data_IF_241805144906
#
_entry.id   IF_241805144906
#
_cell.length_a   1.000
_cell.length_b   1.000
_cell.length_c   1.000
_cell.angle_alpha   90.00
_cell.angle_beta   90.00
_cell.angle_gamma   90.00
#
_symmetry.space_group_name_H-M   'P 1'
#
loop_
_entity.id
_entity.type
_entity.pdbx_description
1 polymer ?
#
# COMPACT_ATOMS: atom_id res chain seq x y z
N UNK A 1 15.80 -16.13 14.32
CA UNK A 1 13.79 -15.72 13.85
C UNK A 1 13.42 -14.96 15.02
N UNK A 2 13.48 -15.54 16.09
CA UNK A 2 12.79 -15.07 17.22
C UNK A 2 13.53 -13.43 17.38
N UNK A 3 14.59 -13.24 17.57
CA UNK A 3 14.78 -11.98 17.47
C UNK A 3 14.72 -10.81 16.86
N UNK A 4 14.18 -11.25 15.22
CA UNK A 4 14.44 -9.75 14.45
C UNK A 4 12.65 -9.66 14.39
N UNK A 5 11.40 -10.84 14.65
CA UNK A 5 9.86 -11.12 15.38
C UNK A 5 10.12 -9.85 15.96
N UNK A 6 10.44 -10.28 17.13
CA UNK A 6 10.37 -10.30 18.57
C UNK A 6 10.85 -8.30 18.82
N UNK A 7 11.64 -7.80 18.17
CA UNK A 7 11.70 -6.15 17.71
C UNK A 7 10.78 -5.32 16.63
N UNK A 8 10.46 -5.92 15.69
CA UNK A 8 9.30 -5.39 15.05
C UNK A 8 8.08 -5.12 16.05
N UNK A 9 7.68 -6.24 16.84
CA UNK A 9 6.59 -6.37 17.56
C UNK A 9 6.96 -5.01 18.42
N UNK A 10 7.62 -5.30 18.81
CA UNK A 10 8.22 -4.29 20.14
C UNK A 10 8.14 -3.00 19.09
N UNK A 11 8.91 -2.33 18.45
CA UNK A 11 8.58 -1.47 17.71
C UNK A 11 6.91 -0.91 17.18
N UNK A 12 6.33 -1.95 17.38
CA UNK A 12 5.23 -1.61 16.75
C UNK A 12 4.07 -1.58 17.76
N UNK A 13 4.39 -2.09 18.77
CA UNK A 13 3.57 -1.94 20.20
C UNK A 13 4.02 -0.49 20.29
N UNK A 14 5.14 -0.35 20.20
CA UNK A 14 5.35 1.54 20.89
C UNK A 14 4.64 2.39 19.91
N UNK A 15 5.13 2.44 18.86
CA UNK A 15 4.66 2.73 17.79
C UNK A 15 3.11 3.35 18.30
N UNK A 16 2.22 2.09 18.19
CA UNK A 16 1.09 2.31 18.44
C UNK A 16 0.50 2.98 20.28
N UNK A 17 1.21 2.56 20.90
CA UNK A 17 0.97 2.92 22.46
C UNK A 17 0.91 5.07 22.03
N UNK A 18 2.23 4.72 21.16
CA UNK A 18 2.62 6.56 21.31
C UNK A 18 1.52 6.93 20.00
N UNK A 19 0.93 6.66 18.79
CA UNK A 19 0.22 7.26 18.21
C UNK A 19 -1.80 7.24 19.33
N UNK A 20 -1.82 6.35 19.93
CA UNK A 20 -2.95 5.99 20.57
C UNK A 20 -3.16 7.51 21.83
N UNK A 21 -2.19 7.39 22.51
CA UNK A 21 -1.80 8.13 23.35
C UNK A 21 -1.96 10.05 22.98
N UNK A 22 -0.74 10.09 21.83
CA UNK A 22 -0.27 11.43 21.13
C UNK A 22 -1.33 11.40 20.38
N UNK A 23 -1.75 12.28 20.17
CA UNK A 23 -2.82 13.21 19.05
C UNK A 23 -2.89 15.13 18.93
N UNK A 24 -3.58 14.99 17.75
CA UNK A 24 -3.91 17.07 17.74
C UNK A 24 -4.55 17.68 19.06
N UNK A 25 -5.36 16.35 19.78
CA UNK A 25 -6.03 17.12 20.93
C UNK A 25 -5.65 15.62 22.25
N UNK A 26 -4.93 16.51 23.54
CA UNK A 26 -5.31 16.17 24.68
C UNK A 26 -6.29 15.24 25.14
N UNK A 27 -6.13 14.02 26.03
CA UNK A 27 -7.29 13.46 26.23
C UNK A 27 -7.30 13.37 27.60
N UNK A 28 -7.87 14.03 28.33
CA UNK A 28 -8.27 14.15 29.89
C UNK A 28 -8.89 12.21 30.07
N UNK A 29 -8.41 11.98 30.38
CA UNK A 29 -8.32 9.82 30.86
C UNK A 29 -9.78 9.77 31.75
N UNK A 30 -10.17 10.74 32.76
CA UNK A 30 -11.48 10.86 33.53
C UNK A 30 -13.11 11.27 33.06
N UNK A 31 -13.00 11.51 31.50
CA UNK A 31 -13.59 12.12 31.15
C UNK A 31 -14.57 11.07 29.49
N UNK A 32 -15.66 10.89 29.78
CA UNK A 32 -16.46 9.99 28.96
C UNK A 32 -15.95 10.03 26.91
N UNK A 33 -15.96 11.96 26.93
CA UNK A 33 -15.75 12.06 25.73
C UNK A 33 -14.12 11.31 25.36
N UNK A 34 -13.42 11.31 26.66
CA UNK A 34 -11.88 11.01 26.29
C UNK A 34 -11.88 9.24 25.47
N UNK A 35 -13.10 8.15 26.38
CA UNK A 35 -13.22 7.34 25.47
C UNK A 35 -13.38 6.86 24.06
N UNK A 36 -14.79 8.21 24.27
CA UNK A 36 -15.33 8.08 22.67
C UNK A 36 -14.42 8.38 22.00
N UNK A 37 -13.56 9.46 22.36
CA UNK A 37 -12.78 9.78 21.26
C UNK A 37 -11.50 8.32 20.70
N UNK A 38 -11.30 7.64 21.78
CA UNK A 38 -10.31 6.54 21.69
C UNK A 38 -10.97 5.28 21.02
N UNK A 39 -12.31 5.26 21.02
CA UNK A 39 -12.61 4.05 20.84
C UNK A 39 -13.47 3.88 19.20
N UNK A 40 -13.94 5.49 18.79
CA UNK A 40 -14.76 5.84 18.05
C UNK A 40 -13.56 6.49 16.88
N UNK A 41 -12.37 7.26 17.10
CA UNK A 41 -11.91 8.04 16.33
C UNK A 41 -10.09 7.45 16.46
N UNK A 42 -9.85 7.50 17.59
CA UNK A 42 -7.98 7.10 17.64
C UNK A 42 -7.76 5.73 17.10
N UNK A 43 -8.22 4.34 18.08
CA UNK A 43 -8.11 3.14 17.46
C UNK A 43 -8.46 3.16 16.24
N UNK A 44 -9.79 2.87 15.68
CA UNK A 44 -9.57 3.04 13.93
C UNK A 44 -8.85 3.19 13.53
N UNK A 45 -8.15 4.51 13.74
CA UNK A 45 -7.36 5.02 12.40
C UNK A 45 -6.16 4.15 12.58
N UNK A 46 -5.45 4.25 13.97
CA UNK A 46 -4.31 3.47 14.31
C UNK A 46 -4.18 2.32 13.89
N UNK A 47 -5.46 1.32 14.20
CA UNK A 47 -5.30 -0.18 13.13
C UNK A 47 -5.46 0.07 11.82
N UNK A 48 -5.61 1.10 11.75
CA UNK A 48 -6.10 0.94 9.49
C UNK A 48 -4.39 1.45 9.38
N UNK A 49 -3.60 2.51 9.96
CA UNK A 49 -2.66 2.24 9.85
C UNK A 49 -1.93 1.81 9.65
N UNK A 50 -1.69 0.90 10.54
CA UNK A 50 -1.05 -0.61 10.63
C UNK A 50 -1.22 -1.53 9.52
N UNK A 51 -3.01 -1.46 8.87
CA UNK A 51 -3.17 -2.80 8.36
C UNK A 51 -2.49 -2.30 6.88
N UNK A 52 -3.15 -1.06 6.81
CA UNK A 52 -2.32 -0.29 5.28
C UNK A 52 -0.91 -0.12 4.96
N UNK A 53 0.49 0.25 6.17
CA UNK A 53 1.32 -0.24 6.22
C UNK A 53 1.94 -1.83 5.67
N UNK A 54 1.20 -2.81 6.47
CA UNK A 54 1.47 -3.79 6.33
C UNK A 54 0.80 -4.26 5.16
N UNK A 55 0.17 -4.21 4.17
CA UNK A 55 -0.54 -3.91 3.20
C UNK A 55 0.37 -3.59 2.02
N UNK A 56 1.19 -2.69 1.77
CA UNK A 56 1.81 -2.32 0.93
C UNK A 56 2.95 -2.65 0.92
N UNK A 57 3.65 -3.38 2.21
CA UNK A 57 4.54 -3.44 2.18
C UNK A 57 5.46 -5.29 1.79
N UNK A 58 3.83 -5.75 2.02
CA UNK A 58 3.58 -6.86 1.61
C UNK A 58 3.32 -7.15 -0.21
N UNK A 59 2.59 -6.13 -0.38
CA UNK A 59 2.51 -5.87 -1.69
C UNK A 59 4.13 -5.87 -2.65
N UNK A 60 4.56 -4.80 -1.86
CA UNK A 60 6.01 -4.58 -2.58
C UNK A 60 6.91 -5.60 -2.52
N UNK A 61 7.17 -6.38 -1.26
CA UNK A 61 8.20 -7.48 -1.50
C UNK A 61 7.30 -8.58 -2.24
N UNK A 62 6.07 -8.51 -2.33
CA UNK A 62 5.61 -9.92 -3.74
C UNK A 62 5.70 -9.30 -5.13
N UNK A 63 5.54 -8.06 -5.30
CA UNK A 63 6.36 -7.34 -6.55
C UNK A 63 7.57 -7.49 -6.50
N UNK A 64 8.10 -7.28 -6.10
CA UNK A 64 9.79 -7.16 -5.98
C UNK A 64 10.51 -8.45 -6.40
N UNK A 65 9.83 -9.58 -5.74
CA UNK A 65 10.21 -10.74 -5.85
C UNK A 65 9.48 -11.25 -7.15
N UNK A 66 8.39 -11.33 -7.74
CA UNK A 66 7.76 -11.29 -9.33
C UNK A 66 8.29 -11.40 -10.45
N UNK A 67 9.00 -9.49 -9.97
CA UNK A 67 9.63 -8.94 -11.66
C UNK A 67 11.33 -9.26 -11.10
N UNK A 68 11.57 -9.96 -9.86
CA UNK A 68 12.87 -9.54 -9.49
C UNK A 68 13.69 -8.28 -9.68
N UNK A 69 13.31 -7.58 -9.18
CA UNK A 69 13.91 -6.10 -9.20
C UNK A 69 13.00 -5.39 -8.20
N UNK A 70 14.25 -5.10 -7.03
CA UNK A 70 13.92 -4.37 -6.04
C UNK A 70 13.38 -2.88 -5.73
N UNK A 71 13.35 -2.18 -6.95
CA UNK A 71 12.88 -0.89 -7.42
C UNK A 71 11.32 -1.11 -7.37
N UNK A 72 10.67 -2.15 -8.24
CA UNK A 72 9.50 -2.77 -7.87
C UNK A 72 8.86 -2.07 -7.09
N UNK A 73 7.55 -1.61 -7.36
CA UNK A 73 6.63 -0.82 -6.50
C UNK A 73 5.43 -0.94 -7.39
N UNK A 74 4.02 -0.92 -6.16
CA UNK A 74 2.59 -0.93 -6.91
C UNK A 74 2.31 0.04 -7.34
N UNK A 75 2.93 1.03 -7.25
CA UNK A 75 2.69 2.40 -8.19
C UNK A 75 3.25 2.78 -9.32
N UNK A 76 4.25 2.08 -9.70
CA UNK A 76 4.42 1.84 -11.01
C UNK A 76 3.86 0.83 -11.60
N UNK A 77 3.10 -0.40 -11.49
CA UNK A 77 2.27 -0.97 -11.86
C UNK A 77 0.76 -0.86 -12.35
N UNK A 78 0.62 0.21 -12.17
CA UNK A 78 -0.62 1.46 -12.40
C UNK A 78 -1.77 0.70 -11.57
N UNK A 79 -1.69 0.28 -10.61
CA UNK A 79 -2.54 -0.07 -9.27
C UNK A 79 -2.91 1.27 -8.71
N UNK A 80 -2.06 2.02 -8.33
CA UNK A 80 -2.54 3.13 -7.51
C UNK A 80 -2.63 4.18 -8.54
N UNK A 81 -2.59 4.40 -9.69
CA UNK A 81 -3.02 5.55 -11.08
C UNK A 81 -4.33 4.38 -11.53
N UNK A 82 -4.41 3.64 -11.57
CA UNK A 82 -6.20 3.07 -11.72
C UNK A 82 -7.33 3.77 -10.24
N UNK A 83 -6.72 3.11 -9.39
CA UNK A 83 -7.39 3.97 -8.43
C UNK A 83 -7.95 5.23 -8.09
N UNK A 84 -6.86 6.09 -8.24
CA UNK A 84 -6.87 7.12 -8.43
C UNK A 84 -7.42 8.14 -9.83
N UNK A 85 -7.46 7.25 -10.39
CA UNK A 85 -8.18 7.66 -12.12
C UNK A 85 -9.80 7.40 -11.56
N UNK A 86 -10.08 6.35 -10.94
CA UNK A 86 -11.24 5.65 -10.36
C UNK A 86 -12.05 6.80 -9.63
N UNK A 87 -11.34 7.34 -8.52
CA UNK A 87 -11.61 8.24 -7.21
C UNK A 87 -12.01 9.90 -8.24
N UNK A 88 -10.78 9.78 -9.05
CA UNK A 88 -11.32 11.22 -9.45
C UNK A 88 -12.52 11.15 -10.37
N UNK A 89 -12.67 9.96 -11.78
CA UNK A 89 -13.94 9.92 -12.19
C UNK A 89 -14.81 9.94 -11.08
N UNK A 90 -15.07 9.15 -10.31
CA UNK A 90 -16.32 9.52 -9.41
C UNK A 90 -16.37 10.61 -8.81
N UNK A 91 -15.43 11.63 -8.36
CA UNK A 91 -16.06 12.80 -8.33
C UNK A 91 -16.23 13.32 -9.06
N UNK A 92 -15.86 13.77 -10.09
CA UNK A 92 -16.33 14.27 -11.92
C UNK A 92 -17.67 13.92 -12.05
N UNK A 93 -18.20 12.66 -11.69
CA UNK A 93 -19.57 12.16 -11.81
C UNK A 93 -20.80 12.58 -10.29
N UNK A 94 -19.84 13.52 -9.56
CA UNK A 94 -20.53 13.64 -7.92
C UNK A 94 -20.85 12.54 -7.30
N UNK A 95 -20.47 11.02 -7.59
CA UNK A 95 -20.65 9.96 -6.84
C UNK A 95 -20.56 10.15 -5.63
N UNK A 96 -19.26 11.17 -4.95
CA UNK A 96 -19.11 11.29 -3.35
C UNK A 96 -20.50 11.69 -2.21
N UNK A 97 -21.26 11.81 -2.81
CA UNK A 97 -22.48 12.33 -2.48
C UNK A 97 -23.49 10.91 -1.84
N UNK A 98 -22.72 9.76 -2.49
CA UNK A 98 -23.09 8.20 -2.26
C UNK A 98 -22.49 7.97 -1.23
N UNK A 99 -22.08 7.75 0.34
CA UNK A 99 -21.52 7.08 1.36
C UNK A 99 -20.75 5.71 0.65
N UNK A 100 -19.23 5.67 0.63
CA UNK A 100 -18.62 4.43 0.31
C UNK A 100 -18.62 4.63 -0.90
N UNK A 101 -18.98 5.08 -2.04
CA UNK A 101 -18.76 4.89 -3.60
C UNK A 101 -17.44 5.13 -4.37
N UNK A 102 -17.12 6.58 -3.57
CA UNK A 102 -15.93 6.22 -4.08
C UNK A 102 -14.69 5.76 -4.28
N UNK A 103 -14.46 5.34 -2.89
CA UNK A 103 -13.58 3.70 -2.69
C UNK A 103 -14.03 2.77 -3.59
N UNK A 104 -15.57 2.27 -3.44
CA UNK A 104 -15.77 1.22 -4.43
C UNK A 104 -14.94 1.58 -5.47
N UNK A 105 -15.20 2.25 -6.32
CA UNK A 105 -14.93 2.80 -7.92
C UNK A 105 -13.29 3.30 -7.52
N UNK A 106 -12.61 3.94 -6.66
CA UNK A 106 -11.38 3.28 -6.88
C UNK A 106 -10.47 2.02 -7.02
N UNK A 107 -11.60 1.69 -5.79
CA UNK A 107 -10.80 -0.05 -5.69
C UNK A 107 -11.13 -0.89 -7.49
N UNK A 108 -12.30 -0.60 -7.50
CA UNK A 108 -12.16 -0.85 -9.32
C UNK A 108 -11.78 -0.61 -10.55
N UNK A 109 -11.07 0.67 -10.13
CA UNK A 109 -10.37 1.48 -10.64
C UNK A 109 -9.10 0.64 -10.99
N UNK A 110 -8.42 0.52 -9.84
CA UNK A 110 -7.21 -0.60 -8.98
C UNK A 110 -7.10 -1.92 -9.84
N UNK A 111 -8.47 -2.42 -10.20
CA UNK A 111 -8.54 -4.14 -10.62
C UNK A 111 -8.66 -3.62 -11.73
N UNK A 112 -9.27 -2.80 -12.56
CA UNK A 112 -8.97 -2.73 -14.01
C UNK A 112 -7.59 -2.47 -14.56
N UNK A 113 -7.05 -1.61 -13.82
CA UNK A 113 -5.51 -1.14 -14.49
C UNK A 113 -4.88 -2.17 -13.99
N UNK A 114 -4.67 -2.83 -13.15
CA UNK A 114 -4.09 -4.61 -12.80
C UNK A 114 -4.43 -5.37 -13.96
N UNK A 115 -5.41 -5.61 -14.29
CA UNK A 115 -6.02 -6.52 -15.26
C UNK A 115 -5.43 -6.23 -16.87
N UNK A 116 -5.71 -5.23 -17.39
CA UNK A 116 -5.09 -4.43 -18.15
C UNK A 116 -3.20 -4.42 -18.27
N UNK A 117 -2.44 -4.09 -17.46
CA UNK A 117 -1.35 -4.26 -17.50
C UNK A 117 -0.73 -5.42 -17.36
N UNK A 118 -1.78 -6.19 -16.88
CA UNK A 118 -1.14 -8.00 -16.56
C UNK A 118 -1.60 -8.35 -18.24
N UNK A 119 -2.87 -8.09 -18.71
CA UNK A 119 -3.05 -8.44 -20.04
C UNK A 119 -2.08 -7.86 -21.62
N UNK A 120 -1.62 -6.96 -21.24
CA UNK A 120 -0.87 -5.94 -22.31
C UNK A 120 0.42 -6.96 -22.05
N UNK A 121 0.98 -7.31 -21.03
CA UNK A 121 2.11 -7.77 -20.36
C UNK A 121 2.53 -9.33 -21.23
N UNK A 122 1.06 -9.91 -21.08
CA UNK A 122 0.75 -11.57 -21.41
C UNK A 122 1.21 -11.37 -22.99
N UNK A 123 2.37 -12.30 -23.45
CA UNK A 123 2.37 -13.43 -24.79
C UNK A 123 2.07 -14.64 -24.76
N UNK A 124 1.23 -14.90 -25.84
CA UNK A 124 1.06 -16.15 -25.53
C UNK A 124 0.93 -16.96 -23.98
N UNK A 125 1.98 -17.38 -23.79
CA UNK A 125 1.85 -18.31 -22.56
C UNK A 125 3.09 -18.30 -21.67
N UNK A 126 3.43 -16.72 -21.83
CA UNK A 126 4.53 -16.22 -21.27
C UNK A 126 4.21 -14.19 -20.72
N UNK A 127 4.26 -14.06 -19.07
CA UNK A 127 4.13 -13.00 -19.08
C UNK A 127 5.95 -12.04 -18.12
N UNK A 128 6.04 -11.19 -19.33
CA UNK A 128 7.09 -10.38 -19.08
C UNK A 128 7.61 -9.41 -18.38
N UNK A 129 8.05 -9.73 -17.45
CA UNK A 129 8.74 -8.17 -16.04
C UNK A 129 8.40 -7.18 -16.88
N UNK A 130 9.11 -7.03 -17.63
CA UNK A 130 10.10 -5.57 -18.57
C UNK A 130 8.36 -5.04 -18.67
N UNK A 131 7.73 -6.01 -19.53
CA UNK A 131 6.19 -5.54 -20.13
C UNK A 131 5.55 -5.24 -18.97
N UNK A 132 5.57 -5.78 -17.97
CA UNK A 132 4.43 -5.73 -16.74
C UNK A 132 5.08 -3.92 -16.62
N UNK A 133 6.26 -3.63 -16.01
CA UNK A 133 6.52 -2.22 -15.91
C UNK A 133 6.65 -1.27 -16.76
N UNK A 134 6.78 -1.77 -18.18
CA UNK A 134 6.35 -0.71 -19.71
C UNK A 134 4.78 -0.47 -19.41
N UNK A 135 4.29 -1.90 -19.68
CA UNK A 135 2.70 -1.10 -19.64
C UNK A 135 2.01 -0.68 -18.18
N UNK A 136 2.91 -0.42 -16.97
CA UNK A 136 2.00 -0.06 -15.95
C UNK A 136 2.37 1.62 -16.04
N UNK A 137 4.18 1.97 -17.00
CA UNK A 137 4.17 3.49 -16.95
C UNK A 137 3.06 3.76 -17.81
N UNK A 138 3.13 3.48 -19.35
CA UNK A 138 2.33 3.95 -20.30
C UNK A 138 0.81 4.26 -19.56
N UNK A 139 0.11 3.14 -19.27
CA UNK A 139 -1.34 2.97 -18.15
C UNK A 139 -1.33 4.52 -16.99
N UNK A 140 -0.48 4.22 -16.55
CA UNK A 140 -0.31 5.49 -15.68
C UNK A 140 -0.28 6.83 -16.55
N UNK A 141 0.70 6.90 -17.53
CA UNK A 141 0.32 8.09 -18.26
C UNK A 141 -1.22 8.34 -18.65
N UNK A 142 -1.88 7.56 -19.13
CA UNK A 142 -3.56 7.77 -19.31
C UNK A 142 -4.20 8.18 -18.34
N UNK A 143 -4.11 8.00 -17.30
CA UNK A 143 -4.89 7.61 -15.88
C UNK A 143 -4.60 9.06 -15.38
N UNK A 144 -3.25 9.27 -15.43
CA UNK A 144 -2.87 11.26 -14.97
C UNK A 144 -3.47 11.90 -16.59
N UNK A 145 -3.94 11.82 -17.54
CA UNK A 145 -4.53 12.61 -18.61
C UNK A 145 -6.02 12.38 -17.96
N UNK A 146 -6.62 11.35 -17.65
CA UNK A 146 -8.04 11.44 -17.43
C UNK A 146 -8.33 11.86 -15.75
N UNK A 147 -7.34 11.76 -15.18
CA UNK A 147 -7.12 12.18 -13.76
C UNK A 147 -7.50 13.84 -14.41
N UNK A 148 -6.50 14.32 -14.71
CA UNK A 148 -6.98 16.03 -15.09
C UNK A 148 -7.79 16.68 -15.43
N UNK A 149 -8.30 15.85 -16.70
CA UNK A 149 -9.78 16.03 -17.05
C UNK A 149 -10.71 16.03 -16.15
N UNK A 150 -11.09 14.65 -15.84
CA UNK A 150 -12.13 14.86 -14.10
C UNK A 150 -11.88 15.79 -13.51
N UNK A 151 -10.50 16.43 -13.49
CA UNK A 151 -10.45 17.86 -12.64
C UNK A 151 -10.96 18.82 -13.36
N UNK A 152 -10.71 19.30 -14.05
CA UNK A 152 -11.39 20.25 -15.36
C UNK A 152 -12.87 20.33 -15.29
N UNK A 153 -13.40 18.72 -15.28
CA UNK A 153 -14.87 18.96 -14.86
C UNK A 153 -15.68 19.00 -13.27
N UNK A 154 -14.84 18.91 -12.78
CA UNK A 154 -15.34 18.65 -11.20
C UNK A 154 -15.53 19.78 -10.58
N UNK A 155 -16.48 20.67 -9.84
CA UNK A 155 -16.63 21.42 -8.79
C UNK A 155 -15.67 22.12 -8.58
N UNK A 156 -15.32 23.07 -8.21
CA UNK A 156 -13.76 23.62 -6.73
C UNK A 156 -14.30 23.18 -5.80
N UNK A 157 -15.32 22.73 -5.30
CA UNK A 157 -15.96 22.28 -4.03
C UNK A 157 -15.54 20.63 -3.44
N UNK A 158 -15.09 19.85 -4.78
CA UNK A 158 -15.23 18.55 -4.68
C UNK A 158 -13.73 18.18 -5.35
N UNK A 159 -13.29 19.57 -6.16
CA UNK A 159 -11.88 19.02 -6.95
C UNK A 159 -10.84 19.19 -5.05
N UNK A 160 -11.00 19.98 -4.15
CA UNK A 160 -10.32 20.02 -2.60
C UNK A 160 -10.03 18.58 -2.05
N UNK A 161 -11.75 18.52 -1.99
CA UNK A 161 -11.90 16.78 -0.86
C UNK A 161 -10.91 15.41 -2.31
N UNK A 162 -10.79 15.84 -3.89
CA UNK A 162 -10.21 14.77 -4.57
C UNK A 162 -8.87 14.92 -4.47
N UNK A 163 -8.18 15.74 -4.25
CA UNK A 163 -7.14 16.64 -3.82
C UNK A 163 -6.29 16.08 -2.87
N UNK A 164 -7.41 16.16 -1.67
CA UNK A 164 -6.90 15.63 -0.08
C UNK A 164 -6.78 13.97 -0.02
N UNK A 165 -7.85 13.60 -1.11
CA UNK A 165 -7.77 12.01 -1.24
C UNK A 165 -6.37 11.40 -1.72
N UNK A 166 -6.12 11.86 -3.04
CA UNK A 166 -4.83 11.63 -3.54
C UNK A 166 -3.42 11.93 -2.73
N UNK A 167 -3.75 12.68 -1.85
CA UNK A 167 -2.66 13.10 -1.15
C UNK A 167 -2.10 11.60 0.01
N UNK A 168 -3.20 10.82 0.24
CA UNK A 168 -3.00 9.97 1.50
C UNK A 168 -3.40 10.36 2.45
N UNK A 169 -4.55 9.63 3.17
CA UNK A 169 -5.31 10.23 4.62
C UNK A 169 -5.58 9.28 4.84
N UNK A 170 -5.43 9.47 6.45
CA UNK A 170 -6.22 8.55 7.61
C UNK A 170 -7.59 9.06 8.27
N UNK A 171 -8.31 10.61 7.84
CA UNK A 171 -9.30 10.61 7.88
C UNK A 171 -10.47 10.18 7.91
N UNK A 172 -11.25 9.80 8.77
CA UNK A 172 -12.59 9.30 8.93
C UNK A 172 -12.34 7.65 8.84
N UNK A 173 -11.19 7.25 9.33
CA UNK A 173 -10.93 5.88 9.41
C UNK A 173 -11.90 5.11 10.42
N UNK A 174 -12.61 4.27 10.20
CA UNK A 174 -13.75 3.36 10.66
C UNK A 174 -13.52 2.42 10.65
N UNK A 175 -14.12 1.14 11.56
CA UNK A 175 -13.83 -0.32 11.85
C UNK A 175 -14.44 -1.05 10.57
N UNK A 176 -15.34 -0.57 9.73
CA UNK A 176 -15.08 -1.64 8.82
C UNK A 176 -14.14 -1.29 7.48
N UNK A 177 -13.69 -0.35 7.41
CA UNK A 177 -12.27 0.08 7.19
C UNK A 177 -11.13 -0.77 7.10
N UNK A 178 -11.22 -0.97 8.70
CA UNK A 178 -10.32 -1.67 9.69
C UNK A 178 -10.50 -2.91 9.66
N UNK A 179 -11.61 -3.82 9.51
CA UNK A 179 -11.53 -5.19 9.14
C UNK A 179 -11.62 -5.11 7.45
N UNK A 180 -12.36 -4.33 7.06
CA UNK A 180 -11.91 -4.81 5.20
C UNK A 180 -10.03 -5.49 5.07
N UNK A 181 -9.58 -4.17 5.39
CA UNK A 181 -8.42 -4.12 4.52
C UNK A 181 -7.54 -5.04 5.53
N UNK A 182 -7.50 -5.48 6.17
CA UNK A 182 -6.86 -6.53 7.59
C UNK A 182 -7.49 -8.13 6.90
N UNK A 183 -8.79 -8.27 6.95
CA UNK A 183 -9.38 -9.34 6.20
C UNK A 183 -8.63 -9.56 4.83
N UNK A 184 -8.63 -8.43 4.21
CA UNK A 184 -8.19 -8.85 2.67
C UNK A 184 -6.81 -9.12 2.63
N UNK A 185 -5.93 -8.48 3.72
CA UNK A 185 -4.43 -8.78 3.94
C UNK A 185 -4.28 -9.84 4.31
N UNK A 186 -5.13 -10.84 5.46
CA UNK A 186 -4.77 -12.24 6.29
C UNK A 186 -5.20 -12.99 4.58
N UNK A 187 -6.31 -12.86 4.08
CA UNK A 187 -6.59 -13.80 2.91
C UNK A 187 -5.08 -13.73 1.92
N UNK A 188 -4.37 -12.87 1.61
CA UNK A 188 -3.51 -12.34 0.55
C UNK A 188 -2.18 -12.95 1.44
N UNK A 189 -2.48 -12.48 2.67
CA UNK A 189 -0.81 -13.52 3.26
C UNK A 189 -1.00 -15.34 3.46
N UNK A 190 -1.94 -15.58 3.68
CA UNK A 190 -2.36 -16.78 3.70
C UNK A 190 -2.23 -17.66 1.96
N UNK A 191 -2.65 -16.63 0.87
CA UNK A 191 -2.17 -17.21 -0.49
C UNK A 191 -0.92 -17.25 -0.97
N UNK A 192 -0.06 -16.16 -0.31
CA UNK A 192 1.32 -15.66 -0.81
C UNK A 192 1.87 -16.95 0.16
N UNK A 193 1.36 -16.84 0.62
CA UNK A 193 2.11 -18.55 1.76
C UNK A 193 2.23 -20.04 1.32
N UNK A 194 1.37 -20.27 0.71
CA UNK A 194 1.01 -21.10 0.04
C UNK A 194 1.85 -21.25 -1.27
N UNK A 195 2.07 -20.36 -1.95
CA UNK A 195 2.99 -19.91 -3.24
C UNK A 195 4.17 -19.65 -2.66
N UNK A 196 4.77 -19.64 -1.61
CA UNK A 196 5.91 -18.55 -0.95
C UNK A 196 7.70 -19.89 -1.17
N UNK A 197 6.78 -20.59 -1.20
CA UNK A 197 8.28 -21.41 -1.68
C UNK A 197 8.85 -21.69 -3.47
N UNK A 198 7.96 -21.53 -4.10
CA UNK A 198 7.73 -21.21 -5.43
C UNK A 198 8.25 -19.86 -5.74
N UNK A 199 7.93 -18.77 -5.42
CA UNK A 199 8.22 -17.62 -5.00
C UNK A 199 9.52 -17.29 -4.94
N UNK A 200 10.08 -17.85 -4.04
CA UNK A 200 11.50 -17.97 -3.50
C UNK A 200 12.33 -18.56 -4.49
N UNK A 201 12.52 -19.43 -5.31
CA UNK A 201 12.46 -20.49 -6.57
C UNK A 201 12.77 -19.46 -8.02
N UNK A 202 11.64 -18.43 -8.12
CA UNK A 202 11.64 -17.77 -9.17
C UNK A 202 12.56 -16.39 -8.39
N UNK A 203 13.30 -16.21 -7.73
CA UNK A 203 14.00 -15.05 -7.69
C UNK A 203 15.58 -15.88 -8.70
N UNK A 204 15.79 -16.81 -8.59
CA UNK A 204 17.11 -17.62 -8.80
C UNK A 204 16.77 -17.46 -10.94
N UNK A 205 15.42 -17.06 -11.12
CA UNK A 205 15.07 -17.42 -12.67
C UNK A 205 14.24 -18.11 -12.50
N UNK A 206 13.05 -17.70 -13.83
CA UNK A 206 12.10 -18.36 -14.55
C UNK A 206 12.50 -19.62 -14.91
N UNK A 207 13.48 -20.17 -15.56
CA UNK A 207 13.83 -21.53 -16.00
C UNK A 207 14.42 -22.57 -14.89
N UNK A 208 15.09 -21.78 -14.11
CA UNK A 208 15.49 -22.53 -12.70
C UNK A 208 14.77 -23.20 -12.27
N UNK A 209 13.35 -22.29 -11.77
CA UNK A 209 11.94 -22.90 -11.75
C UNK A 209 11.25 -23.84 -12.17
N UNK A 210 11.28 -23.51 -13.77
CA UNK A 210 10.49 -24.45 -14.40
C UNK A 210 11.33 -26.09 -13.90
N UNK A 211 12.24 -25.64 -14.25
CA UNK A 211 13.34 -27.16 -14.45
C UNK A 211 13.14 -27.65 -12.96
N UNK A 212 12.79 -27.12 -11.46
CA UNK A 212 12.33 -27.64 -10.51
C UNK A 212 10.46 -27.75 -10.44
N UNK A 213 9.99 -27.88 -11.56
CA UNK A 213 8.80 -28.23 -11.44
C UNK A 213 7.31 -27.12 -11.19
N UNK A 214 8.09 -25.90 -10.85
CA UNK A 214 7.05 -24.92 -10.84
C UNK A 214 6.47 -24.25 -11.94
N UNK A 215 5.25 -24.33 -11.70
CA UNK A 215 4.40 -23.21 -12.90
C UNK A 215 4.45 -22.18 -12.50
N UNK A 216 5.37 -21.24 -13.17
CA UNK A 216 6.16 -19.94 -13.08
C UNK A 216 4.68 -18.89 -13.52
N UNK A 217 4.03 -19.28 -14.90
CA UNK A 217 2.87 -18.06 -14.83
C UNK A 217 1.87 -18.85 -14.31
N UNK A 218 1.27 -19.28 -13.03
CA UNK A 218 -0.03 -19.60 -12.26
C UNK A 218 0.59 -18.67 -10.61
N UNK A 219 2.01 -18.92 -10.57
CA UNK A 219 2.86 -18.18 -9.49
C UNK A 219 2.54 -16.83 -10.05
N UNK A 220 2.88 -16.39 -10.64
CA UNK A 220 3.04 -14.65 -11.36
C UNK A 220 1.51 -14.33 -11.33
N UNK A 221 0.78 -15.19 -11.81
CA UNK A 221 -0.31 -14.84 -11.91
C UNK A 221 -1.64 -14.63 -10.32
N UNK A 222 -1.24 -15.69 -9.29
CA UNK A 222 -1.58 -15.41 -7.73
C UNK A 222 -0.82 -14.41 -7.00
N UNK A 223 0.55 -14.51 -7.54
CA UNK A 223 1.24 -13.22 -6.77
C UNK A 223 0.63 -12.15 -7.42
N UNK A 224 0.59 -11.80 -8.75
CA UNK A 224 0.49 -10.36 -8.91
C UNK A 224 -1.09 -10.32 -8.56
N UNK A 225 -2.27 -10.86 -9.00
CA UNK A 225 -3.32 -10.84 -8.53
C UNK A 225 -3.58 -10.28 -6.85
N UNK A 226 -2.96 -11.42 -5.35
CA UNK A 226 -2.44 -10.62 -4.66
C UNK A 226 -2.00 -9.59 -3.94
N UNK A 227 -1.42 -9.28 -4.75
CA UNK A 227 -0.49 -8.13 -4.10
C UNK A 227 -1.36 -6.81 -4.62
N UNK A 228 -2.21 -6.79 -5.85
CA UNK A 228 -2.63 -6.11 -6.78
C UNK A 228 -4.07 -5.88 -6.20
N UNK A 229 -4.38 -6.74 -5.31
CA UNK A 229 -6.52 -6.44 -4.68
C UNK A 229 -5.91 -6.08 -3.74
N UNK A 230 -4.88 -6.67 -2.42
CA UNK A 230 -4.67 -5.74 -1.14
C UNK A 230 -4.03 -4.12 -1.25
N UNK A 231 -2.99 -4.14 -2.35
CA UNK A 231 -2.56 -2.37 -2.67
C UNK A 231 -4.11 -1.93 -3.09
N UNK A 232 -4.77 -2.26 -4.09
CA UNK A 232 -5.97 -1.75 -4.12
C UNK A 232 -7.18 -1.12 -3.52
N UNK A 233 -7.45 -2.40 -2.44
CA UNK A 233 -8.08 -2.29 -1.22
C UNK A 233 -7.61 -0.92 -0.40
N UNK A 234 -5.68 -0.55 0.02
CA UNK A 234 -5.52 -0.05 1.07
C UNK A 234 -5.83 1.38 0.36
N UNK A 235 -5.31 1.91 -1.20
CA UNK A 235 -5.54 3.10 -1.56
C UNK A 235 -7.23 3.39 -1.64
N UNK A 236 -7.94 2.50 -2.24
CA UNK A 236 -9.25 2.37 -2.10
C UNK A 236 -10.04 3.68 -0.53
N UNK A 237 -9.26 2.89 0.58
CA UNK A 237 -9.57 3.41 1.67
C UNK A 237 -8.46 4.81 1.79
N UNK A 238 -7.59 5.03 2.03
CA UNK A 238 -6.58 6.08 2.43
C UNK A 238 -6.00 6.71 1.54
N UNK A 239 -6.34 6.58 0.14
CA UNK A 239 -5.52 7.17 -1.14
C UNK A 239 -4.26 6.68 -1.48
N UNK A 240 -3.83 7.80 -1.89
CA UNK A 240 -1.92 7.39 -2.44
C UNK A 240 -1.46 7.17 -1.39
N UNK A 241 -0.26 6.34 -0.64
CA UNK A 241 0.51 6.16 0.51
C UNK A 241 2.07 5.90 -0.27
N UNK A 242 2.95 6.41 -0.83
CA UNK A 242 3.54 5.59 -1.43
C UNK A 242 4.85 5.31 -0.66
N UNK A 243 5.99 4.94 -1.27
CA UNK A 243 7.58 4.24 -0.93
C UNK A 243 7.22 3.25 0.16
N UNK A 244 6.07 3.35 0.54
CA UNK A 244 6.41 1.56 2.17
C UNK A 244 6.57 0.22 1.03
N UNK A 245 6.12 0.35 -0.37
CA UNK A 245 6.07 -0.77 -0.56
C UNK A 245 7.88 -0.95 -1.18
N UNK A 246 8.15 0.26 -1.49
CA UNK A 246 9.80 -0.10 -1.62
C UNK A 246 10.77 -0.34 -0.73
N UNK A 247 10.53 0.92 0.32
CA UNK A 247 11.33 1.30 1.77
C UNK A 247 11.55 0.05 2.29
N UNK A 248 10.02 -0.46 3.06
CA UNK A 248 10.00 -1.43 3.93
C UNK A 248 10.95 -3.11 3.50
N UNK A 249 10.47 -3.43 2.37
CA UNK A 249 11.12 -4.85 2.08
C UNK A 249 12.62 -4.42 2.01
N UNK A 250 12.91 -3.33 1.47
CA UNK A 250 14.42 -2.74 1.16
C UNK A 250 15.09 -2.77 2.76
N UNK A 251 15.02 -2.31 3.50
CA UNK A 251 15.23 -2.34 4.62
C UNK A 251 15.38 -3.33 5.65
N UNK A 252 14.07 -4.09 5.68
CA UNK A 252 14.47 -5.49 5.99
C UNK A 252 15.38 -6.65 5.24
N UNK A 253 15.61 -6.44 3.89
CA UNK A 253 16.45 -7.06 3.66
C UNK A 253 18.22 -6.69 4.00
N UNK A 254 18.25 -5.39 3.99
CA UNK A 254 19.75 -5.19 4.69
C UNK A 254 19.94 -5.50 5.87
N UNK A 255 18.78 -5.55 6.92
CA UNK A 255 18.90 -5.50 7.89
C UNK A 255 19.42 -7.49 8.28
N UNK A 256 17.84 -7.86 7.77
CA UNK A 256 17.73 -9.31 7.98
C UNK A 256 17.70 -10.06 6.02
N UNK A 257 18.67 -10.73 5.89
CA UNK A 257 18.78 -11.24 4.70
C UNK A 257 18.22 -13.00 4.72
N UNK A 258 16.96 -12.57 4.04
CA UNK A 258 15.99 -13.74 4.73
C UNK A 258 15.21 -14.13 3.44
N UNK A 259 15.04 -15.54 3.80
CA UNK A 259 13.67 -15.66 2.47
C UNK A 259 12.64 -15.42 2.22
N UNK A 260 11.69 -15.84 1.24
CA UNK A 260 10.73 -14.64 1.06
C UNK A 260 9.50 -15.25 2.18
N UNK A 261 9.78 -16.41 2.52
CA UNK A 261 8.29 -17.05 3.42
C UNK A 261 8.51 -16.52 5.11
N UNK A 262 9.75 -15.66 5.32
CA UNK A 262 10.01 -14.82 6.84
C UNK A 262 10.02 -13.13 6.18
N UNK A 263 10.32 -12.81 4.65
CA UNK A 263 10.34 -11.70 4.31
C UNK A 263 8.98 -10.89 4.54
N UNK A 264 8.11 -12.01 4.26
CA UNK A 264 6.28 -11.32 4.30
C UNK A 264 5.55 -11.19 5.89
N UNK A 265 5.91 -11.63 7.08
CA UNK A 265 5.72 -11.21 8.19
C UNK A 265 6.53 -9.55 8.50
N UNK A 266 7.94 -9.91 8.40
CA UNK A 266 8.63 -9.09 8.49
C UNK A 266 8.61 -7.76 7.71
N UNK A 267 8.09 -7.53 6.60
CA UNK A 267 7.82 -6.42 5.79
C UNK A 267 6.04 -5.91 6.02
N UNK A 268 5.46 -6.94 6.91
CA UNK A 268 3.72 -6.70 7.12
C UNK A 268 3.81 -5.95 8.30
N UNK A 269 5.17 -6.97 9.33
CA UNK A 269 5.26 -5.53 10.90
C UNK A 269 5.83 -4.41 10.46
N UNK A 270 6.93 -4.20 9.46
CA UNK A 270 8.00 -3.10 9.33
C UNK A 270 7.27 -2.09 8.86
N UNK A 271 6.09 -2.58 7.65
CA UNK A 271 5.47 -1.57 7.24
C UNK A 271 4.44 -0.87 7.95
N UNK A 272 3.67 -1.75 9.15
CA UNK A 272 2.84 -1.27 9.59
C UNK A 272 3.19 0.13 10.97
N UNK A 273 4.51 -0.63 11.46
CA UNK A 273 5.35 0.14 12.37
C UNK A 273 5.62 1.76 11.58
N UNK A 274 6.21 1.44 10.36
CA UNK A 274 6.19 3.05 9.33
C UNK A 274 5.42 3.87 8.87
N UNK A 275 3.92 3.17 8.76
CA UNK A 275 3.04 3.99 8.46
C UNK A 275 1.99 4.73 9.94
N UNK A 276 2.31 3.53 10.94
CA UNK A 276 1.30 4.17 12.62
C UNK A 276 2.67 5.73 12.64
N UNK A 277 3.93 5.29 12.42
CA UNK A 277 4.61 6.65 12.71
C UNK A 277 4.49 7.62 12.35
N UNK A 278 4.47 7.53 10.58
CA UNK A 278 4.28 8.57 9.48
C UNK A 278 2.78 9.36 10.10
N UNK A 279 1.87 8.41 10.32
CA UNK A 279 0.47 8.99 11.27
C UNK A 279 0.71 9.74 12.33
N UNK A 280 1.44 9.02 13.29
CA UNK A 280 1.44 10.21 14.48
C UNK A 280 2.14 11.26 13.80
N UNK A 281 3.38 11.26 13.40
CA UNK A 281 3.57 12.37 13.18
C UNK A 281 3.36 13.49 12.76
N UNK A 282 2.40 12.96 11.35
CA UNK A 282 1.77 13.77 10.64
C UNK A 282 0.37 14.59 11.39
N UNK A 283 0.20 14.05 12.09
CA UNK A 283 -0.59 14.33 13.58
C UNK A 283 -0.23 15.49 14.70
N UNK A 284 1.25 15.56 14.30
CA UNK A 284 1.48 16.18 15.86
C UNK A 284 2.71 17.52 15.36
N UNK A 285 3.05 17.39 14.07
CA UNK A 285 4.04 18.52 13.52
C UNK A 285 3.21 19.61 13.88
N UNK A 286 2.01 19.80 12.76
CA UNK A 286 1.39 21.06 12.82
C UNK A 286 -0.33 20.83 13.41
N UNK A 287 -0.18 20.90 13.97
CA UNK A 287 -1.83 20.81 15.64
C UNK A 287 -3.17 21.64 14.35
N UNK A 288 -2.47 22.79 13.86
CA UNK A 288 -3.77 23.39 13.05
C UNK A 288 -3.98 21.90 11.43
N UNK A 289 -3.61 21.58 11.23
CA UNK A 289 -3.82 20.85 9.90
C UNK A 289 -2.92 19.53 9.90
N UNK A 290 -3.71 18.27 9.55
CA UNK A 290 -3.16 17.29 9.43
C UNK A 290 -2.62 17.00 8.07
N UNK A 291 -1.07 17.31 8.31
CA UNK A 291 -0.37 16.40 6.82
C UNK A 291 -0.58 15.33 6.34
N UNK A 292 -0.67 15.12 4.55
CA UNK A 292 -0.86 14.35 3.90
C UNK A 292 0.54 13.00 4.66
N UNK A 293 -0.34 11.82 4.80
CA UNK A 293 0.88 10.94 5.16
C UNK A 293 1.51 10.63 3.59
N UNK A 294 1.05 10.73 2.77
CA UNK A 294 1.97 10.30 1.69
C UNK A 294 3.24 10.93 1.56
N UNK A 295 2.72 12.14 1.45
CA UNK A 295 3.96 13.87 1.89
C UNK A 295 4.83 12.76 2.76
N UNK A 296 4.61 12.35 3.72
CA UNK A 296 5.71 12.07 4.87
C UNK A 296 6.72 11.02 4.28
N UNK A 297 5.87 9.68 3.75
CA UNK A 297 6.40 8.45 3.69
C UNK A 297 7.41 8.95 2.37
N UNK A 298 7.01 10.27 1.30
CA UNK A 298 7.41 10.40 0.27
C UNK A 298 9.15 11.18 0.72
N UNK A 299 9.02 12.09 1.37
CA UNK A 299 9.97 12.94 2.33
C UNK A 299 10.73 11.76 2.74
N UNK A 300 10.55 11.01 3.48
CA UNK A 300 11.27 9.73 4.17
C UNK A 300 12.48 8.87 2.54
N UNK A 301 10.90 8.20 1.72
CA UNK A 301 11.44 7.21 1.05
C UNK A 301 12.72 8.14 -0.52
N UNK A 302 12.19 9.03 -0.68
CA UNK A 302 13.42 9.64 -1.85
C UNK A 302 14.41 9.84 -1.45
N UNK A 303 15.56 10.39 -0.17
CA UNK A 303 16.21 10.79 0.17
C UNK A 303 17.35 9.52 0.47
N UNK A 304 16.40 8.50 0.95
CA UNK A 304 16.76 7.03 1.43
C UNK A 304 17.54 6.37 -0.09
N UNK A 305 16.44 6.35 -1.03
CA UNK A 305 16.88 5.76 -2.70
C UNK A 305 18.22 6.29 -2.98
N UNK A 306 18.05 7.84 -2.73
CA UNK A 306 19.28 8.64 -3.60
C UNK A 306 20.40 8.06 -3.22
N UNK A 307 20.28 8.29 -1.59
CA UNK A 307 21.94 7.41 -0.79
C UNK A 307 21.91 5.53 -1.55
N UNK A 308 20.74 5.47 -1.47
CA UNK A 308 21.36 3.77 -2.09
C UNK A 308 22.23 4.07 -3.67
N UNK A 309 21.45 4.59 -4.50
CA UNK A 309 22.19 4.58 -5.82
C UNK A 309 23.49 5.53 -5.30
N UNK A 310 23.94 6.39 -4.87
CA UNK A 310 24.98 6.35 -4.51
C UNK A 310 26.15 5.59 -4.30
N UNK A 311 25.43 4.74 -3.58
CA UNK A 311 26.47 3.62 -2.99
C UNK A 311 26.22 2.15 -4.19
N UNK A 312 25.50 2.04 -4.59
CA UNK A 312 25.45 1.61 -5.72
C UNK A 312 26.39 1.66 -6.80
#
# INVERSE_FOLDING_TARGET
MSRAVLILVVLLAISIALAVTFGSVSLDWNDETARMILLRLRLPRVLLAAAIGATLAVAGVTFQTLLRNPLADPFILGVSGGAACGAAVATALRLGRIPGLVPIVAFAGALLATAAVFLLARRRDHTDPVRLLISGLVLNAFFSAVILISFALSPQSDLTAALKWMMGTLFGATWTSVILVSSLLAVAMIVLAFVANDLRLLVFGEEDAKARGVDVERVKLIGFGAASIITGAAVAVSGIIGFVGLLVPHLIRLIWRRDFRLLLPLCALGGATLVVAADLVSRIVIRSTELPIGAFTAILGVPFFLSLLRRS
#
